data_IF_911112131728
#
_entry.id   IF_911112131728
#
_cell.length_a   1.000
_cell.length_b   1.000
_cell.length_c   1.000
_cell.angle_alpha   90.00
_cell.angle_beta   90.00
_cell.angle_gamma   90.00
#
_symmetry.space_group_name_H-M   'P 1'
#
loop_
_entity.id
_entity.type
_entity.pdbx_description
1 polymer ?
#
# COMPACT_ATOMS: atom_id res chain seq x y z
N UNK A 1 9.66 1.70 -30.65
CA UNK A 1 10.04 3.36 -30.26
C UNK A 1 10.48 3.43 -28.68
N UNK A 2 11.87 3.16 -28.13
CA UNK A 2 11.83 3.38 -26.75
C UNK A 2 10.95 4.16 -26.19
N UNK A 3 10.32 3.87 -24.78
CA UNK A 3 9.72 4.53 -24.19
C UNK A 3 10.65 5.67 -23.00
N UNK A 4 10.08 7.14 -23.71
CA UNK A 4 10.93 7.84 -23.13
C UNK A 4 10.50 8.15 -21.50
N UNK A 5 12.00 8.21 -20.85
CA UNK A 5 11.83 8.22 -19.11
C UNK A 5 10.61 9.23 -18.40
N UNK A 6 9.88 9.30 -17.71
CA UNK A 6 9.04 9.85 -17.05
C UNK A 6 9.38 11.05 -17.05
N UNK A 7 10.32 10.96 -16.00
CA UNK A 7 11.24 11.98 -15.13
C UNK A 7 11.74 13.10 -16.35
N UNK A 8 12.43 12.81 -17.61
CA UNK A 8 12.82 13.57 -18.22
C UNK A 8 11.26 14.49 -19.36
N UNK A 9 10.11 13.41 -19.38
CA UNK A 9 9.47 13.99 -19.92
C UNK A 9 8.37 15.15 -19.26
N UNK A 10 8.34 15.23 -17.80
CA UNK A 10 8.11 15.95 -16.55
C UNK A 10 8.90 17.59 -17.08
N UNK A 11 10.23 17.06 -16.50
CA UNK A 11 11.11 18.18 -17.17
C UNK A 11 10.86 19.08 -17.92
N UNK A 12 10.76 18.38 -19.38
CA UNK A 12 10.53 19.09 -20.75
C UNK A 12 8.86 19.66 -20.52
N UNK A 13 8.03 19.62 -19.89
CA UNK A 13 6.96 20.41 -19.55
C UNK A 13 7.33 21.16 -18.42
N UNK A 14 8.23 20.90 -17.53
CA UNK A 14 8.76 22.29 -16.50
C UNK A 14 9.64 22.96 -17.46
N UNK A 15 10.40 22.61 -18.01
CA UNK A 15 11.20 23.81 -19.10
C UNK A 15 10.66 24.67 -20.01
N UNK A 16 9.62 24.16 -20.63
CA UNK A 16 8.03 24.63 -21.10
C UNK A 16 7.15 25.66 -20.33
N UNK A 17 7.60 25.46 -18.98
CA UNK A 17 6.43 26.32 -18.33
C UNK A 17 6.71 27.56 -18.32
N UNK A 18 8.19 28.32 -18.33
CA UNK A 18 8.58 29.39 -17.87
C UNK A 18 8.13 30.31 -19.30
N UNK A 19 8.18 29.64 -20.53
CA UNK A 19 7.21 30.55 -21.57
C UNK A 19 6.04 30.67 -21.72
N UNK A 20 5.23 29.84 -20.56
CA UNK A 20 4.00 30.18 -20.60
C UNK A 20 3.61 30.90 -19.67
N UNK A 21 4.56 31.67 -18.45
CA UNK A 21 4.28 32.69 -17.62
C UNK A 21 4.10 34.29 -18.46
N UNK A 22 4.67 34.84 -20.04
CA UNK A 22 4.09 35.18 -20.37
C UNK A 22 2.93 35.25 -21.31
N UNK A 23 2.29 33.99 -21.31
CA UNK A 23 1.24 33.75 -22.22
C UNK A 23 -0.29 33.90 -21.61
N UNK A 24 -1.23 34.51 -22.18
CA UNK A 24 -2.55 34.44 -22.08
C UNK A 24 -2.96 32.64 -21.79
N UNK A 25 -4.29 32.62 -20.70
CA UNK A 25 -4.54 31.06 -20.89
C UNK A 25 -5.65 30.34 -22.12
N UNK A 26 -6.32 31.67 -23.13
CA UNK A 26 -6.47 31.71 -24.42
C UNK A 26 -5.30 31.03 -25.32
N UNK A 27 -4.11 31.12 -25.01
CA UNK A 27 -2.75 31.24 -26.11
C UNK A 27 -2.71 29.94 -26.69
N UNK A 28 -3.23 28.77 -27.55
CA UNK A 28 -2.87 27.89 -28.56
C UNK A 28 -1.39 27.06 -27.58
N UNK A 29 -0.64 27.55 -27.59
CA UNK A 29 0.74 27.10 -26.95
C UNK A 29 0.46 26.27 -25.33
N UNK A 30 -0.50 27.78 -24.70
CA UNK A 30 -0.37 27.23 -23.23
C UNK A 30 -1.59 26.11 -23.16
N UNK A 31 -2.42 26.02 -23.75
CA UNK A 31 -3.58 25.20 -24.31
C UNK A 31 -3.28 23.93 -24.84
N UNK A 32 -2.20 23.75 -25.70
CA UNK A 32 -1.41 22.28 -25.47
C UNK A 32 -0.24 22.44 -24.60
N UNK A 33 0.29 22.82 -23.98
CA UNK A 33 1.00 22.51 -23.01
C UNK A 33 0.61 22.06 -21.77
N UNK A 34 -0.72 22.82 -21.34
CA UNK A 34 -2.01 22.48 -20.20
C UNK A 34 -2.78 20.75 -20.62
N UNK A 35 -2.77 20.54 -21.99
CA UNK A 35 -3.60 19.20 -22.34
C UNK A 35 -2.20 18.12 -22.14
N UNK A 36 -1.29 18.64 -22.73
CA UNK A 36 -0.12 17.25 -23.16
C UNK A 36 0.95 17.46 -21.33
N UNK A 37 0.42 17.96 -20.21
CA UNK A 37 0.91 18.46 -19.22
C UNK A 37 0.39 16.67 -18.30
N UNK A 38 -1.59 17.33 -18.25
CA UNK A 38 -2.53 16.42 -17.77
C UNK A 38 -2.31 15.32 -18.10
N UNK A 39 -2.02 15.13 -19.99
CA UNK A 39 -2.35 13.48 -20.32
C UNK A 39 -0.71 13.09 -20.04
N UNK A 40 0.23 13.53 -19.47
CA UNK A 40 1.62 13.43 -19.18
C UNK A 40 1.02 12.62 -17.75
N UNK A 41 0.84 13.47 -16.61
CA UNK A 41 0.77 13.00 -15.36
C UNK A 41 -0.26 11.90 -15.16
N UNK A 42 -1.67 12.12 -15.98
CA UNK A 42 -2.30 10.64 -16.31
C UNK A 42 -2.28 9.90 -16.53
N UNK A 43 -0.71 9.60 -17.27
CA UNK A 43 0.06 8.33 -17.76
C UNK A 43 1.10 7.98 -16.75
N UNK A 44 1.92 8.27 -16.12
CA UNK A 44 2.94 8.42 -15.34
C UNK A 44 2.14 8.28 -13.74
N UNK A 45 1.00 8.57 -13.50
CA UNK A 45 0.39 8.66 -12.25
C UNK A 45 -1.01 8.11 -12.88
N UNK A 46 -1.69 7.50 -11.04
CA UNK A 46 -2.95 7.22 -11.20
C UNK A 46 -3.91 8.69 -11.52
N UNK A 47 -4.74 8.24 -12.27
CA UNK A 47 -6.32 9.50 -11.90
C UNK A 47 -6.01 9.89 -10.75
N UNK A 48 -6.46 9.03 -9.65
CA UNK A 48 -6.61 9.49 -8.36
C UNK A 48 -5.27 9.85 -7.01
N UNK A 49 -4.24 9.63 -8.04
CA UNK A 49 -2.79 10.36 -7.54
C UNK A 49 -2.94 12.21 -7.54
N UNK A 50 -2.53 12.13 -6.45
CA UNK A 50 -2.15 13.40 -5.58
C UNK A 50 -1.90 14.44 -6.69
N UNK A 51 -0.92 14.39 -7.22
CA UNK A 51 -0.07 15.04 -8.46
C UNK A 51 -1.55 15.47 -9.48
N UNK A 52 -2.05 14.46 -9.69
CA UNK A 52 -3.13 14.79 -10.77
C UNK A 52 -4.51 14.75 -10.63
N UNK A 53 -4.84 15.02 -9.29
CA UNK A 53 -6.25 15.82 -9.11
C UNK A 53 -5.80 17.09 -8.44
N UNK A 54 -4.60 17.55 -8.04
CA UNK A 54 -4.11 18.72 -7.83
C UNK A 54 -3.47 19.89 -8.94
N UNK A 55 -3.40 19.12 -10.58
CA UNK A 55 -3.25 19.62 -11.39
C UNK A 55 -4.75 19.94 -11.84
N UNK A 56 -5.64 18.96 -11.73
CA UNK A 56 -6.73 19.31 -12.65
C UNK A 56 -7.69 20.32 -11.60
N UNK A 57 -7.84 20.27 -10.64
CA UNK A 57 -7.94 21.48 -9.83
C UNK A 57 -7.55 22.98 -10.17
N UNK A 58 -6.57 23.58 -10.66
CA UNK A 58 -6.11 24.77 -11.19
C UNK A 58 -7.12 25.32 -12.27
N UNK A 59 -7.20 26.71 -11.79
CA UNK A 59 -8.88 27.26 -12.41
C UNK A 59 -8.27 28.49 -13.79
N UNK A 60 -7.43 27.42 -14.57
CA UNK A 60 -6.87 28.85 -15.75
C UNK A 60 -8.25 29.09 -17.08
N UNK A 61 -9.31 28.32 -16.82
CA UNK A 61 -10.91 27.87 -17.75
C UNK A 61 -11.45 29.43 -16.86
N UNK A 62 -11.48 29.15 -15.64
CA UNK A 62 -12.34 30.87 -15.03
C UNK A 62 -11.47 31.78 -15.57
N UNK A 63 -10.59 32.32 -15.57
CA UNK A 63 -9.37 33.43 -16.51
C UNK A 63 -10.33 33.95 -17.62
N UNK A 64 -10.66 32.92 -18.29
CA UNK A 64 -10.77 32.99 -19.86
C UNK A 64 -12.59 33.58 -20.13
N UNK A 65 -13.12 34.26 -19.01
CA UNK A 65 -14.81 33.86 -19.02
C UNK A 65 -14.41 35.70 -19.61
N UNK A 66 -14.58 35.83 -20.71
CA UNK A 66 -15.05 37.28 -21.51
C UNK A 66 -16.53 38.15 -20.85
N UNK A 67 -16.87 38.07 -20.03
CA UNK A 67 -18.35 38.66 -19.21
C UNK A 67 -18.42 39.96 -19.18
N UNK A 68 -17.46 40.28 -18.31
CA UNK A 68 -16.68 41.85 -17.81
C UNK A 68 -15.27 41.87 -18.14
N UNK A 69 -15.45 43.05 -19.11
CA UNK A 69 -14.05 43.84 -19.36
C UNK A 69 -13.79 44.54 -19.09
N UNK A 70 -13.31 44.50 -18.04
CA UNK A 70 -13.08 46.04 -16.58
C UNK A 70 -11.45 45.25 -16.08
N UNK A 71 -11.06 46.59 -16.19
CA UNK A 71 -9.27 46.65 -15.91
C UNK A 71 -8.94 46.17 -14.59
N UNK A 72 -9.74 46.25 -13.67
CA UNK A 72 -9.71 45.72 -12.32
C UNK A 72 -10.05 43.98 -12.99
N UNK A 73 -10.53 43.72 -13.23
CA UNK A 73 -11.00 42.16 -13.27
C UNK A 73 -9.74 41.55 -14.03
N UNK A 74 -9.45 42.18 -15.37
CA UNK A 74 -7.91 41.44 -15.80
C UNK A 74 -6.49 41.81 -15.13
N UNK A 75 -6.98 42.90 -14.07
CA UNK A 75 -5.70 42.60 -13.09
C UNK A 75 -5.93 41.80 -11.77
N UNK A 76 -6.73 41.15 -11.47
CA UNK A 76 -7.48 40.05 -10.81
C UNK A 76 -7.36 38.88 -11.39
N UNK A 77 -7.60 38.49 -12.50
CA UNK A 77 -7.42 37.30 -13.52
C UNK A 77 -6.18 37.03 -13.70
N UNK A 78 -5.23 38.26 -14.19
CA UNK A 78 -4.04 38.10 -14.31
C UNK A 78 -2.80 37.21 -13.09
N UNK A 79 -3.37 38.21 -11.88
CA UNK A 79 -2.28 37.81 -11.04
C UNK A 79 -2.83 36.02 -10.08
N UNK A 80 -4.25 35.70 -10.44
CA UNK A 80 -4.45 34.54 -10.08
C UNK A 80 -4.02 33.40 -11.34
N UNK A 81 -4.15 33.70 -12.60
CA UNK A 81 -3.62 32.86 -13.53
C UNK A 81 -2.17 32.77 -13.32
N UNK A 82 -0.80 33.72 -13.06
CA UNK A 82 -0.01 33.55 -12.30
C UNK A 82 0.41 32.53 -10.76
N UNK A 83 -0.29 32.46 -10.51
CA UNK A 83 -0.67 31.85 -9.63
C UNK A 83 -1.01 30.75 -9.25
N UNK A 84 -1.85 30.24 -10.13
CA UNK A 84 -2.28 29.41 -10.55
C UNK A 84 -1.28 28.33 -11.79
N UNK A 85 -0.43 29.22 -12.76
CA UNK A 85 0.71 28.37 -13.01
C UNK A 85 2.07 28.28 -12.52
N UNK A 86 2.39 29.14 -11.56
CA UNK A 86 3.52 28.48 -10.13
C UNK A 86 3.20 27.21 -9.42
N UNK A 87 1.71 27.52 -8.90
CA UNK A 87 1.02 25.79 -8.61
C UNK A 87 1.46 24.53 -9.48
N UNK A 88 0.97 24.92 -10.51
CA UNK A 88 1.27 23.85 -11.77
C UNK A 88 2.94 23.32 -11.90
N UNK A 89 3.78 24.48 -11.58
CA UNK A 89 4.96 24.16 -11.29
C UNK A 89 5.62 23.36 -10.23
N UNK A 90 4.65 23.90 -9.21
CA UNK A 90 4.95 23.09 -8.13
C UNK A 90 4.58 21.63 -7.99
N UNK A 91 3.40 21.31 -8.18
CA UNK A 91 2.87 20.02 -8.75
C UNK A 91 4.12 19.01 -10.09
N UNK A 92 4.72 20.18 -10.45
CA UNK A 92 5.66 18.99 -11.39
C UNK A 92 7.22 19.07 -10.94
N UNK A 93 7.23 19.79 -10.30
CA UNK A 93 9.09 19.68 -9.20
C UNK A 93 8.20 18.84 -8.32
N UNK A 94 6.89 18.37 -7.32
CA UNK A 94 6.90 17.34 -5.93
C UNK A 94 6.10 16.25 -7.56
N UNK A 95 6.28 15.80 -8.29
CA UNK A 95 5.99 14.96 -9.12
C UNK A 95 7.50 14.11 -9.49
N UNK A 96 8.86 14.68 -10.21
CA UNK A 96 10.14 14.74 -10.15
C UNK A 96 10.23 14.13 -8.76
N UNK A 97 10.40 14.94 -7.82
CA UNK A 97 10.84 14.49 -6.73
C UNK A 97 10.44 12.94 -6.30
N UNK A 98 8.89 12.90 -6.20
CA UNK A 98 8.73 11.47 -5.95
C UNK A 98 9.30 10.73 -7.01
N UNK A 99 9.17 10.67 -8.33
CA UNK A 99 9.49 9.40 -8.98
C UNK A 99 11.38 9.28 -8.97
N UNK A 100 11.96 10.29 -8.73
CA UNK A 100 13.28 10.22 -8.18
C UNK A 100 13.47 9.74 -6.89
N UNK A 101 12.57 9.60 -6.19
CA UNK A 101 12.61 8.95 -4.75
C UNK A 101 12.50 7.43 -4.35
N UNK A 102 11.75 6.92 -5.54
CA UNK A 102 11.06 5.79 -5.93
C UNK A 102 12.09 5.30 -6.80
N UNK A 103 12.74 5.76 -8.01
CA UNK A 103 14.17 5.32 -8.60
C UNK A 103 15.31 5.13 -7.48
N UNK A 104 15.69 5.85 -6.67
CA UNK A 104 16.70 5.90 -5.28
C UNK A 104 16.22 4.71 -4.51
N UNK A 105 14.87 4.49 -4.33
CA UNK A 105 14.50 3.48 -3.23
C UNK A 105 14.59 1.98 -4.54
N UNK A 106 15.01 2.03 -5.84
CA UNK A 106 14.53 1.17 -6.28
C UNK A 106 16.12 0.94 -6.51
N UNK A 107 17.32 1.69 -6.88
CA UNK A 107 18.17 1.25 -6.79
C UNK A 107 19.25 1.29 -6.42
N UNK A 108 18.57 1.13 -4.92
CA UNK A 108 18.98 0.19 -3.79
C UNK A 108 18.71 -1.27 -3.48
N UNK A 109 17.83 -1.68 -4.59
CA UNK A 109 16.87 -2.76 -4.62
C UNK A 109 18.24 -3.60 -5.51
N UNK A 110 18.86 -3.08 -6.87
CA UNK A 110 19.57 -3.12 -8.06
C UNK A 110 20.77 -3.84 -7.66
N UNK A 111 21.24 -4.51 -6.60
CA UNK A 111 22.44 -5.30 -6.69
C UNK A 111 21.44 -6.86 -6.57
N UNK A 112 21.62 -8.09 -7.60
CA UNK A 112 21.01 -9.18 -7.45
C UNK A 112 21.04 -9.70 -6.19
N UNK A 113 19.87 -10.10 -6.06
CA UNK A 113 19.56 -11.22 -5.00
C UNK A 113 20.37 -12.28 -5.05
N UNK A 114 21.68 -12.97 -5.07
CA UNK A 114 21.88 -14.06 -4.88
C UNK A 114 20.92 -14.24 -3.15
N UNK A 115 20.19 -15.21 -2.92
CA UNK A 115 19.32 -15.30 -1.84
C UNK A 115 19.49 -14.67 -1.14
N UNK A 116 18.76 -13.68 -1.18
CA UNK A 116 18.63 -12.18 0.02
C UNK A 116 17.22 -12.98 1.22
N UNK A 117 17.89 -13.83 2.01
CA UNK A 117 17.45 -14.25 3.38
C UNK A 117 16.75 -12.95 3.60
N UNK A 118 15.15 -12.82 3.61
CA UNK A 118 14.51 -12.02 4.11
C UNK A 118 14.53 -12.04 5.34
N UNK A 119 15.18 -11.15 5.83
CA UNK A 119 15.02 -11.20 7.74
C UNK A 119 13.72 -10.80 7.46
N UNK A 120 13.02 -11.59 7.95
CA UNK A 120 11.49 -10.93 8.34
C UNK A 120 11.26 -10.70 9.47
N UNK A 121 12.03 -9.55 9.67
CA UNK A 121 11.64 -8.69 11.08
C UNK A 121 10.26 -8.73 10.91
N UNK A 122 9.33 -8.63 12.34
CA UNK A 122 8.16 -8.60 12.56
C UNK A 122 7.52 -9.37 13.41
N UNK A 123 6.32 -8.92 13.65
CA UNK A 123 5.88 -9.90 15.03
C UNK A 123 4.44 -10.93 14.02
N UNK A 124 4.25 -11.83 14.46
CA UNK A 124 3.31 -12.58 14.05
C UNK A 124 2.66 -13.21 15.05
N UNK A 125 0.90 -13.33 14.82
CA UNK A 125 -0.17 -13.53 15.77
C UNK A 125 0.03 -15.37 15.81
N UNK A 126 -0.10 -15.98 17.16
CA UNK A 126 -0.83 -17.15 17.44
C UNK A 126 -2.26 -17.26 18.03
N UNK A 127 -3.01 -17.34 17.46
CA UNK A 127 -4.51 -17.76 17.98
C UNK A 127 -4.57 -18.37 19.12
N UNK A 128 -6.00 -17.62 19.99
CA UNK A 128 -5.92 -18.60 21.15
C UNK A 128 -6.29 -19.62 21.17
N UNK A 129 -7.05 -20.41 20.18
CA UNK A 129 -6.83 -21.72 19.37
C UNK A 129 -5.96 -22.72 19.81
N UNK A 130 -4.73 -22.29 19.63
CA UNK A 130 -3.67 -23.22 19.67
C UNK A 130 -3.23 -23.56 21.42
N UNK A 131 -3.64 -23.95 21.95
CA UNK A 131 -3.05 -24.14 24.03
C UNK A 131 -2.14 -25.32 23.29
N UNK A 132 -1.76 -26.06 22.79
CA UNK A 132 -0.93 -27.20 22.83
C UNK A 132 0.58 -26.36 22.47
N UNK A 133 1.51 -26.31 23.83
CA UNK A 133 2.63 -26.11 23.62
C UNK A 133 3.48 -26.82 22.40
N UNK A 134 2.82 -28.13 22.23
CA UNK A 134 4.07 -28.98 21.49
C UNK A 134 3.83 -27.93 19.72
N UNK A 135 2.50 -27.96 19.78
CA UNK A 135 1.97 -27.12 18.36
C UNK A 135 2.99 -26.03 18.68
N UNK A 136 2.48 -24.89 19.49
CA UNK A 136 3.59 -23.80 19.62
C UNK A 136 4.93 -23.65 19.21
N UNK A 137 5.48 -24.59 20.11
CA UNK A 137 6.95 -25.04 19.60
C UNK A 137 7.40 -25.09 18.35
N UNK A 138 6.19 -26.09 17.90
CA UNK A 138 6.72 -26.69 16.33
C UNK A 138 6.04 -25.28 15.25
N UNK A 139 5.39 -24.69 15.80
CA UNK A 139 5.23 -23.00 14.99
C UNK A 139 6.20 -21.84 14.72
N UNK A 140 7.05 -21.64 16.31
CA UNK A 140 7.91 -21.45 16.66
C UNK A 140 9.20 -22.07 15.82
N UNK A 141 9.55 -23.33 15.85
CA UNK A 141 10.27 -23.86 15.05
C UNK A 141 10.31 -23.76 13.60
N UNK A 142 9.54 -23.32 13.08
CA UNK A 142 8.79 -23.28 11.81
C UNK A 142 10.03 -21.22 11.54
N UNK A 143 9.69 -20.73 12.57
CA UNK A 143 10.03 -19.53 12.05
C UNK A 143 11.65 -18.95 12.72
N UNK A 144 12.18 -19.64 13.54
CA UNK A 144 13.70 -19.69 14.30
C UNK A 144 14.40 -19.31 12.87
N UNK A 145 14.95 -18.25 13.58
CA UNK A 145 16.24 -17.37 12.71
C UNK A 145 15.55 -16.59 11.28
N UNK A 146 14.12 -16.68 11.00
CA UNK A 146 13.34 -15.83 10.10
C UNK A 146 13.23 -14.27 11.05
N UNK A 147 13.89 -13.74 11.63
CA UNK A 147 13.57 -12.63 12.62
C UNK A 147 11.87 -12.36 13.00
N UNK A 148 11.34 -13.09 12.77
CA UNK A 148 9.70 -13.16 13.51
C UNK A 148 9.65 -13.26 14.71
N UNK A 149 8.92 -12.70 15.59
CA UNK A 149 8.48 -12.98 16.88
C UNK A 149 7.00 -13.06 16.82
N UNK A 150 6.79 -14.15 18.08
CA UNK A 150 5.21 -14.74 18.51
C UNK A 150 4.80 -13.72 19.14
N UNK A 151 3.50 -13.22 18.97
CA UNK A 151 2.76 -12.63 19.35
C UNK A 151 1.21 -14.06 20.21
N UNK A 152 1.20 -13.99 21.41
CA UNK A 152 0.11 -14.99 22.29
C UNK A 152 -1.42 -14.48 22.38
N UNK A 153 -2.36 -14.75 21.96
CA UNK A 153 -3.69 -14.51 22.64
C UNK A 153 -3.60 -15.17 23.97
N UNK A 154 -3.68 -14.76 24.79
CA UNK A 154 -3.33 -15.32 26.49
C UNK A 154 -5.19 -16.25 26.41
N UNK A 155 -5.95 -16.93 25.91
CA UNK A 155 -6.79 -17.37 26.13
C UNK A 155 -6.97 -18.03 27.52
N UNK A 156 -6.27 -18.41 28.69
CA UNK A 156 -6.03 -18.36 29.90
C UNK A 156 -6.53 -17.30 30.68
N UNK A 157 -5.93 -15.66 29.85
CA UNK A 157 -6.83 -15.06 31.06
C UNK A 157 -8.37 -14.92 30.59
N UNK A 158 -8.70 -14.73 31.64
CA UNK A 158 -10.31 -14.48 31.44
C UNK A 158 -10.50 -12.60 31.77
N UNK A 159 -9.54 -12.14 30.98
CA UNK A 159 -9.52 -10.90 31.17
C UNK A 159 -8.69 -9.80 30.56
N UNK A 160 -8.16 -10.84 28.94
CA UNK A 160 -7.84 -9.79 27.96
C UNK A 160 -8.77 -9.17 27.06
N UNK A 161 -8.90 -7.51 27.64
CA UNK A 161 -9.84 -7.05 26.84
C UNK A 161 -9.83 -6.66 25.32
N UNK A 162 -11.00 -7.24 24.60
CA UNK A 162 -10.89 -7.49 23.25
C UNK A 162 -9.84 -6.70 22.24
N UNK A 163 -10.07 -5.02 22.66
CA UNK A 163 -8.90 -4.00 22.39
C UNK A 163 -7.71 -4.26 22.42
N UNK A 164 -6.73 -5.08 23.21
CA UNK A 164 -5.83 -5.57 23.37
C UNK A 164 -5.82 -6.83 22.40
N UNK A 165 -6.21 -7.65 21.72
CA UNK A 165 -6.17 -8.63 20.90
C UNK A 165 -5.90 -8.30 19.54
N UNK A 166 -7.61 -7.32 19.56
CA UNK A 166 -7.50 -5.97 18.24
C UNK A 166 -5.74 -5.83 17.61
N UNK A 167 -5.48 -5.25 19.13
CA UNK A 167 -4.01 -4.57 18.71
C UNK A 167 -3.31 -5.26 18.13
N UNK A 168 -2.98 -6.82 18.61
CA UNK A 168 -1.70 -7.43 18.94
C UNK A 168 -2.35 -7.96 17.21
N UNK A 169 -3.71 -8.27 16.67
CA UNK A 169 -3.43 -8.97 15.36
C UNK A 169 -3.27 -7.95 14.24
N UNK A 170 -3.88 -6.71 14.65
CA UNK A 170 -3.36 -5.21 13.81
C UNK A 170 -2.08 -5.49 13.69
N UNK A 171 -1.15 -5.66 15.14
CA UNK A 171 0.72 -4.90 14.98
C UNK A 171 1.36 -6.78 14.14
N UNK A 172 0.58 -7.56 14.07
CA UNK A 172 1.29 -8.63 13.54
C UNK A 172 1.22 -8.45 12.26
N UNK A 173 2.18 -8.97 10.93
CA UNK A 173 2.25 -9.22 9.85
C UNK A 173 1.08 -10.15 8.95
N UNK A 174 0.95 -11.40 10.15
CA UNK A 174 0.17 -12.51 9.56
C UNK A 174 -0.69 -13.14 10.82
N UNK A 175 -1.23 -14.19 10.68
CA UNK A 175 -2.01 -14.92 12.12
C UNK A 175 -2.18 -16.15 11.55
N UNK A 176 -1.92 -16.72 12.52
CA UNK A 176 -2.39 -18.94 12.71
C UNK A 176 -3.25 -19.03 13.50
N UNK A 177 -3.86 -19.43 12.81
CA UNK A 177 -5.27 -19.64 13.75
C UNK A 177 -5.67 -21.65 13.55
N UNK A 178 -5.72 -22.15 14.87
CA UNK A 178 -6.16 -23.30 14.99
C UNK A 178 -7.59 -23.72 15.09
N UNK A 179 -8.00 -24.21 13.54
CA UNK A 179 -9.69 -24.35 13.78
C UNK A 179 -9.87 -26.41 13.90
N UNK A 180 -9.13 -26.81 14.15
CA UNK A 180 -9.37 -28.09 14.43
C UNK A 180 -10.46 -28.86 15.49
N UNK A 181 -10.60 -27.57 16.93
CA UNK A 181 -11.74 -27.67 17.37
C UNK A 181 -12.93 -26.96 17.27
N UNK A 182 -13.90 -27.42 16.97
CA UNK A 182 -14.89 -26.53 16.58
C UNK A 182 -15.71 -26.03 18.03
N UNK A 183 -15.42 -26.60 19.19
CA UNK A 183 -15.96 -25.82 20.47
C UNK A 183 -14.98 -24.43 21.30
N UNK A 184 -14.45 -23.84 20.15
CA UNK A 184 -13.71 -22.71 20.51
C UNK A 184 -14.59 -21.90 19.87
N UNK A 185 -14.91 -20.77 20.59
CA UNK A 185 -15.10 -20.01 19.17
C UNK A 185 -14.61 -18.49 19.33
N UNK A 186 -13.29 -18.49 20.19
CA UNK A 186 -12.58 -17.76 20.33
C UNK A 186 -11.47 -17.35 19.24
N UNK A 187 -11.35 -18.52 18.49
CA UNK A 187 -10.33 -18.77 17.01
C UNK A 187 -11.68 -17.96 15.91
N UNK A 188 -12.32 -18.18 15.56
CA UNK A 188 -13.30 -17.73 14.78
C UNK A 188 -13.54 -16.59 14.83
N UNK A 189 -13.46 -15.64 15.93
CA UNK A 189 -13.31 -14.40 16.22
C UNK A 189 -12.55 -13.85 15.84
N UNK A 190 -10.79 -14.26 16.18
CA UNK A 190 -9.72 -13.72 15.96
C UNK A 190 -9.67 -13.92 14.45
N UNK A 191 -10.05 -14.90 13.59
CA UNK A 191 -9.79 -15.12 12.43
C UNK A 191 -10.18 -14.25 11.43
N UNK A 192 -11.98 -13.64 12.28
CA UNK A 192 -13.18 -12.51 11.39
C UNK A 192 -12.06 -11.31 11.65
N UNK A 193 -11.60 -10.83 12.67
CA UNK A 193 -11.02 -9.58 13.22
C UNK A 193 -9.62 -9.79 12.13
N UNK A 194 -9.15 -10.70 11.64
CA UNK A 194 -7.75 -10.55 10.88
C UNK A 194 -8.17 -10.55 9.19
N UNK A 195 -8.82 -11.16 8.87
CA UNK A 195 -9.96 -10.94 7.31
C UNK A 195 -10.55 -9.51 7.54
N UNK A 196 -11.30 -8.82 8.71
CA UNK A 196 -11.41 -7.55 7.99
C UNK A 196 -10.80 -6.80 7.95
N UNK A 197 -9.64 -7.29 8.67
CA UNK A 197 -8.39 -5.73 8.86
C UNK A 197 -7.46 -6.50 7.25
N UNK A 198 -7.87 -7.15 6.41
CA UNK A 198 -7.14 -7.40 5.68
C UNK A 198 -5.76 -8.22 5.78
N UNK A 199 -5.48 -8.71 7.19
CA UNK A 199 -4.22 -9.61 7.40
C UNK A 199 -4.16 -10.88 6.45
N UNK A 200 -2.57 -11.14 6.34
CA UNK A 200 -2.78 -12.82 5.93
C UNK A 200 -3.00 -13.89 6.88
N UNK A 201 -3.71 -14.55 6.63
CA UNK A 201 -4.46 -15.58 7.39
C UNK A 201 -3.70 -17.10 7.18
N UNK A 202 -3.47 -17.84 7.95
CA UNK A 202 -3.06 -19.36 7.92
C UNK A 202 -3.89 -20.37 8.90
N UNK A 203 -4.70 -20.76 8.15
CA UNK A 203 -4.82 -21.93 9.19
C UNK A 203 -4.72 -22.91 8.99
N UNK A 204 -4.35 -23.77 10.03
CA UNK A 204 -3.87 -24.60 10.71
C UNK A 204 -4.96 -25.71 11.07
N UNK A 205 -5.20 -26.85 10.90
CA UNK A 205 -5.49 -28.19 10.78
C UNK A 205 -5.23 -29.78 10.75
N UNK A 206 -6.15 -30.35 12.01
CA UNK A 206 -5.60 -31.46 12.00
C UNK A 206 -5.96 -32.86 11.35
N UNK A 207 -5.54 -33.17 10.74
CA UNK A 207 -5.91 -34.33 10.11
C UNK A 207 -7.19 -34.82 10.37
N UNK A 208 -8.12 -35.25 9.66
CA UNK A 208 -9.64 -35.60 10.35
C UNK A 208 -10.31 -34.95 11.29
N UNK A 209 -10.02 -33.33 11.32
CA UNK A 209 -10.49 -33.13 12.04
C UNK A 209 -12.13 -31.89 11.05
N UNK A 210 -12.96 -31.52 11.79
CA UNK A 210 -14.35 -30.72 11.34
C UNK A 210 -14.13 -29.87 11.03
N UNK A 211 -13.65 -29.49 9.56
CA UNK A 211 -13.29 -28.08 9.19
C UNK A 211 -14.50 -27.71 8.73
N UNK A 212 -15.02 -25.99 8.91
CA UNK A 212 -16.39 -25.69 8.41
C UNK A 212 -15.95 -25.47 6.78
N UNK A 213 -17.04 -25.78 5.53
CA UNK A 213 -16.84 -25.95 4.57
C UNK A 213 -17.29 -24.66 3.89
N UNK A 214 -17.46 -23.38 5.13
CA UNK A 214 -17.40 -21.99 4.50
C UNK A 214 -16.02 -21.36 4.33
N UNK A 215 -15.15 -22.36 5.07
CA UNK A 215 -13.34 -21.51 4.85
C UNK A 215 -12.97 -22.14 4.05
N UNK A 216 -13.18 -22.85 2.84
CA UNK A 216 -12.71 -23.83 1.99
C UNK A 216 -11.50 -23.37 1.26
N UNK A 217 -12.00 -22.01 0.61
CA UNK A 217 -10.95 -20.79 -0.15
C UNK A 217 -9.53 -20.33 0.59
N UNK A 218 -9.76 -20.30 2.02
CA UNK A 218 -8.99 -19.87 2.40
C UNK A 218 -7.57 -20.62 3.20
N UNK A 219 -6.34 -20.05 2.70
CA UNK A 219 -5.02 -20.56 3.09
C UNK A 219 -5.39 -21.91 4.12
N UNK A 220 -4.58 -23.10 4.47
CA UNK A 220 -4.92 -23.92 4.92
C UNK A 220 -3.95 -24.71 4.76
N UNK A 221 -3.77 -25.05 6.10
CA UNK A 221 -2.73 -26.70 6.36
C UNK A 221 -3.04 -27.58 7.08
N UNK A 222 -3.09 -28.50 6.57
CA UNK A 222 -3.02 -30.10 7.40
C UNK A 222 -2.38 -30.40 7.49
N UNK A 223 -2.39 -30.84 8.94
CA UNK A 223 -1.38 -31.61 9.18
C UNK A 223 -1.63 -32.84 10.34
N UNK A 224 -0.72 -34.15 10.08
CA UNK A 224 -1.29 -34.98 10.72
C UNK A 224 0.09 -35.40 11.18
N UNK A 225 1.39 -34.92 11.57
CA UNK A 225 2.75 -34.72 12.31
C UNK A 225 3.14 -33.34 12.54
N UNK A 226 3.47 -33.07 14.07
CA UNK A 226 4.10 -31.83 13.72
C UNK A 226 5.52 -31.41 13.09
N UNK A 227 6.11 -32.80 12.60
CA UNK A 227 7.39 -32.58 11.67
C UNK A 227 6.67 -31.98 10.06
N UNK A 228 5.49 -32.43 9.96
CA UNK A 228 4.70 -31.99 8.54
C UNK A 228 4.47 -30.39 8.35
N UNK A 229 3.58 -30.03 9.88
CA UNK A 229 3.27 -28.65 9.88
C UNK A 229 4.66 -27.64 9.89
N UNK A 230 5.82 -27.92 10.98
CA UNK A 230 6.72 -26.99 10.66
C UNK A 230 7.07 -26.89 8.97
N UNK A 231 7.54 -28.33 8.38
CA UNK A 231 7.85 -27.90 7.52
C UNK A 231 6.86 -27.38 5.97
N UNK A 232 5.82 -27.69 6.18
CA UNK A 232 4.63 -27.02 5.60
C UNK A 232 5.18 -25.44 5.32
N UNK A 233 4.31 -25.02 6.83
CA UNK A 233 4.95 -23.79 7.25
C UNK A 233 6.24 -22.97 6.60
N UNK A 234 7.48 -23.72 6.28
CA UNK A 234 8.36 -23.18 6.26
C UNK A 234 8.57 -23.00 4.62
N UNK A 235 7.76 -23.74 3.80
CA UNK A 235 7.40 -23.77 2.35
C UNK A 235 6.46 -22.52 2.06
N UNK A 236 5.93 -22.00 2.86
CA UNK A 236 4.85 -21.16 2.58
C UNK A 236 5.35 -20.04 2.87
N UNK A 237 6.42 -19.52 3.65
CA UNK A 237 7.27 -18.08 3.63
C UNK A 237 8.47 -18.27 3.02
N UNK A 238 9.07 -19.34 2.80
CA UNK A 238 10.25 -19.09 1.76
C UNK A 238 9.88 -19.08 0.37
#
# INVERSE_FOLDING_TARGET
>A
MAERDPIDLIKNQLNRWEAMADLHPDHELFKQWQAETRMLLEKVFSPKSTHVQNFMALRFREVSVKGFDSPEVNKINSARYKRDLENAKNILLSAIKELTLDRTLFKKIQTTPKTVEVSLEGEYFISSGIADLEVRKAIELAFEGSGLTPIYSDASREKEPLSQRIDQIRRARFGIYNLSSPNKEEPFFELGIALGMGKEVTIIYQKGGRFPEMMKELPKIEFENLTELTGQLKKKMG
#
